data_IF_977535079150
#
_entry.id   IF_977535079150
#
_cell.length_a   1.000
_cell.length_b   1.000
_cell.length_c   1.000
_cell.angle_alpha   90.00
_cell.angle_beta   90.00
_cell.angle_gamma   90.00
#
_symmetry.space_group_name_H-M   'P 1'
#
loop_
_entity.id
_entity.type
_entity.pdbx_description
1 polymer ?
#
# COMPACT_ATOMS: atom_id res chain seq x y z
N UNK A 1 -17.91 -8.14 -25.17
CA UNK A 1 -16.16 -7.60 -25.80
C UNK A 1 -15.64 -8.55 -25.29
N UNK A 2 -14.76 -8.45 -26.97
CA UNK A 2 -13.51 -9.71 -27.30
C UNK A 2 -12.38 -9.29 -25.83
N UNK A 3 -11.43 -10.07 -25.78
CA UNK A 3 -10.29 -10.18 -25.07
C UNK A 3 -9.62 -8.66 -25.08
N UNK A 4 -8.94 -8.27 -26.31
CA UNK A 4 -8.42 -7.09 -26.52
C UNK A 4 -9.26 -5.78 -26.10
N UNK A 5 -10.32 -5.99 -26.04
CA UNK A 5 -11.10 -4.85 -25.71
C UNK A 5 -11.19 -4.94 -24.19
N UNK A 6 -11.35 -6.04 -23.66
CA UNK A 6 -11.46 -6.36 -21.97
C UNK A 6 -10.10 -5.57 -21.61
N UNK A 7 -8.93 -5.69 -21.69
CA UNK A 7 -7.65 -5.30 -21.41
C UNK A 7 -7.75 -3.66 -21.59
N UNK A 8 -8.10 -3.37 -22.35
CA UNK A 8 -7.99 -2.08 -23.32
C UNK A 8 -9.21 -1.19 -22.17
N UNK A 9 -10.21 -1.87 -21.90
CA UNK A 9 -10.83 -1.28 -21.16
C UNK A 9 -10.27 -1.46 -19.57
N UNK A 10 -9.64 -2.20 -18.93
CA UNK A 10 -9.41 -2.15 -17.53
C UNK A 10 -8.32 -1.45 -17.43
N UNK A 11 -7.31 -1.18 -18.62
CA UNK A 11 -6.02 -0.32 -18.67
C UNK A 11 -6.42 1.32 -18.39
N UNK A 12 -7.86 1.42 -19.67
CA UNK A 12 -8.46 2.50 -19.58
C UNK A 12 -9.04 3.10 -17.51
N UNK A 13 -9.60 2.62 -17.73
CA UNK A 13 -10.16 2.53 -15.89
C UNK A 13 -8.97 2.53 -14.96
N UNK A 14 -7.89 1.57 -15.18
CA UNK A 14 -6.63 1.73 -14.20
C UNK A 14 -6.15 3.28 -14.01
N UNK A 15 -5.87 3.49 -15.65
CA UNK A 15 -5.35 5.21 -15.74
C UNK A 15 -6.19 6.16 -14.97
N UNK A 16 -7.59 6.36 -15.56
CA UNK A 16 -8.35 7.17 -15.02
C UNK A 16 -8.70 7.10 -13.59
N UNK A 17 -8.71 5.88 -12.92
CA UNK A 17 -9.00 5.72 -11.53
C UNK A 17 -7.82 6.69 -10.71
N UNK A 18 -6.24 6.11 -11.28
CA UNK A 18 -5.08 6.78 -10.18
C UNK A 18 -4.89 6.64 -9.24
N UNK A 19 -5.47 6.00 -8.30
CA UNK A 19 -5.64 5.36 -7.53
C UNK A 19 -5.78 3.98 -7.46
N UNK A 20 -5.40 2.54 -5.86
CA UNK A 20 -5.70 1.09 -6.23
C UNK A 20 -7.13 0.59 -6.47
N UNK A 21 -7.31 0.00 -7.08
CA UNK A 21 -9.11 -0.30 -7.47
C UNK A 21 -8.81 -1.98 -7.71
N UNK A 22 -10.08 -2.54 -6.52
CA UNK A 22 -10.37 -4.09 -6.66
C UNK A 22 -10.49 -4.73 -7.84
N UNK A 23 -10.22 -5.90 -8.61
CA UNK A 23 -11.14 -6.64 -9.36
C UNK A 23 -12.35 -6.50 -9.38
N UNK A 24 -13.20 -6.35 -8.65
CA UNK A 24 -14.49 -6.85 -8.33
C UNK A 24 -15.10 -5.45 -8.95
N UNK A 25 -14.89 -4.24 -8.26
CA UNK A 25 -15.21 -2.55 -8.75
C UNK A 25 -15.10 -2.71 -10.47
N UNK A 26 -13.68 -2.94 -10.93
CA UNK A 26 -13.20 -3.47 -12.01
C UNK A 26 -14.42 -3.81 -13.01
N UNK A 27 -14.70 -5.03 -12.47
CA UNK A 27 -16.12 -6.23 -13.39
C UNK A 27 -17.35 -6.16 -13.12
N UNK A 28 -17.59 -4.77 -12.18
CA UNK A 28 -18.82 -4.19 -12.00
C UNK A 28 -18.96 -3.44 -13.08
N UNK A 29 -17.47 -2.79 -13.30
CA UNK A 29 -18.00 -1.34 -14.30
C UNK A 29 -18.07 -1.91 -15.91
N UNK A 30 -17.22 -3.16 -16.13
CA UNK A 30 -17.45 -3.65 -17.58
C UNK A 30 -18.44 -4.52 -17.59
N UNK A 31 -19.23 -4.60 -16.51
CA UNK A 31 -20.45 -5.77 -16.41
C UNK A 31 -19.58 -7.50 -17.13
N UNK A 32 -18.98 -8.06 -16.37
CA UNK A 32 -18.12 -9.11 -16.83
C UNK A 32 -18.01 -9.76 -15.46
N UNK A 33 -17.88 -10.97 -15.49
CA UNK A 33 -17.82 -11.93 -14.37
C UNK A 33 -16.00 -11.34 -13.84
N UNK A 34 -15.65 -11.36 -12.91
CA UNK A 34 -14.42 -11.27 -12.10
C UNK A 34 -13.15 -11.95 -12.29
N UNK A 35 -13.31 -13.17 -12.28
CA UNK A 35 -12.55 -13.84 -12.94
C UNK A 35 -11.85 -13.55 -14.56
N UNK A 36 -12.74 -13.31 -15.14
CA UNK A 36 -12.21 -12.55 -16.68
C UNK A 36 -11.39 -11.36 -16.51
N UNK A 37 -11.90 -10.49 -15.72
CA UNK A 37 -11.09 -9.43 -15.02
C UNK A 37 -9.82 -9.46 -14.84
N UNK A 38 -9.30 -10.28 -13.74
CA UNK A 38 -8.49 -11.16 -13.43
C UNK A 38 -7.47 -11.48 -14.33
N UNK A 39 -7.90 -12.40 -15.25
CA UNK A 39 -6.90 -12.57 -16.41
C UNK A 39 -6.68 -11.92 -17.21
N UNK A 40 -7.83 -10.62 -17.39
CA UNK A 40 -7.20 -9.57 -18.46
C UNK A 40 -5.63 -8.52 -17.22
N UNK A 41 -6.33 -8.63 -16.06
CA UNK A 41 -5.01 -7.91 -15.10
C UNK A 41 -4.06 -8.26 -15.44
N UNK A 42 -3.79 -9.84 -15.07
CA UNK A 42 -2.17 -10.38 -14.88
C UNK A 42 -1.57 -10.18 -16.78
N UNK A 43 -2.88 -10.65 -17.56
CA UNK A 43 -2.14 -10.47 -19.06
C UNK A 43 -1.54 -8.57 -19.16
N UNK A 44 -2.06 -7.91 -18.57
CA UNK A 44 -1.48 -6.45 -18.49
C UNK A 44 -0.33 -6.15 -17.51
N UNK A 45 -0.30 -7.10 -16.16
CA UNK A 45 0.97 -7.27 -15.70
C UNK A 45 2.05 -8.12 -16.34
N UNK A 46 2.23 -8.87 -17.07
CA UNK A 46 3.07 -9.48 -17.94
C UNK A 46 3.23 -8.25 -19.31
N UNK A 47 2.37 -7.98 -19.91
CA UNK A 47 2.72 -6.70 -20.69
C UNK A 47 3.72 -5.50 -20.04
N UNK A 48 2.74 -5.08 -18.56
CA UNK A 48 3.42 -3.66 -18.29
C UNK A 48 5.09 -3.61 -17.62
N UNK A 49 5.18 -5.69 -16.93
CA UNK A 49 6.69 -6.26 -16.81
C UNK A 49 8.32 -6.15 -17.75
N UNK A 50 7.65 -5.47 -18.71
CA UNK A 50 8.26 -5.39 -20.43
C UNK A 50 9.80 -4.42 -20.01
N UNK A 51 11.02 -4.46 -20.11
CA UNK A 51 11.68 -3.24 -20.07
C UNK A 51 11.73 -2.01 -20.70
N UNK A 52 11.01 -2.27 -22.03
CA UNK A 52 10.43 -0.94 -22.96
C UNK A 52 9.26 -0.21 -22.46
N UNK A 53 8.93 -0.64 -20.86
CA UNK A 53 7.69 0.29 -20.58
C UNK A 53 8.18 1.42 -19.34
N UNK A 54 8.10 2.70 -19.09
CA UNK A 54 8.18 3.01 -18.07
C UNK A 54 6.95 3.39 -17.42
N UNK A 55 5.79 2.49 -17.14
CA UNK A 55 4.66 1.98 -16.23
C UNK A 55 4.76 0.53 -16.03
N UNK A 56 4.48 0.30 -14.72
CA UNK A 56 4.03 -1.11 -14.47
C UNK A 56 2.74 -1.07 -13.68
N UNK A 57 1.90 -2.59 -13.37
CA UNK A 57 0.72 -2.57 -12.86
C UNK A 57 1.12 -3.06 -11.66
N UNK A 58 1.07 -2.23 -10.57
CA UNK A 58 1.09 -3.15 -9.11
C UNK A 58 0.06 -4.12 -8.58
N UNK A 59 0.18 -4.95 -7.81
CA UNK A 59 -1.05 -5.57 -7.26
C UNK A 59 -0.64 -5.19 -5.35
N UNK A 60 -1.40 -4.60 -5.32
CA UNK A 60 -1.45 -4.37 -3.70
C UNK A 60 -2.32 -4.87 -2.68
N UNK A 61 -2.30 -5.65 -2.38
CA UNK A 61 -2.96 -6.52 -1.26
C UNK A 61 -4.28 -7.13 -2.33
N UNK A 62 -5.19 -6.70 -2.44
CA UNK A 62 -6.64 -7.19 -2.93
C UNK A 62 -7.00 -5.91 -4.66
N UNK A 63 -6.07 -5.15 -4.35
CA UNK A 63 -6.58 -3.83 -5.30
C UNK A 63 -5.02 -3.67 -6.65
N UNK A 64 -5.27 -3.24 -7.53
CA UNK A 64 -4.62 -3.23 -8.69
C UNK A 64 -4.34 -1.30 -9.13
N UNK A 65 -3.25 -0.94 -9.30
CA UNK A 65 -2.99 0.13 -9.68
C UNK A 65 -1.75 0.34 -11.06
N UNK A 66 -2.13 0.88 -11.85
CA UNK A 66 -1.37 1.62 -13.03
C UNK A 66 -0.06 2.76 -12.37
N UNK A 67 0.81 2.61 -12.18
CA UNK A 67 1.96 3.19 -11.74
C UNK A 67 3.68 3.24 -12.58
N UNK A 68 4.25 4.24 -12.39
CA UNK A 68 5.00 4.75 -12.77
C UNK A 68 6.40 3.73 -12.11
N UNK A 69 7.31 3.52 -12.80
CA UNK A 69 8.33 2.69 -12.93
C UNK A 69 9.43 3.43 -11.53
N UNK A 70 10.37 2.82 -10.38
CA UNK A 70 10.79 3.80 -9.50
C UNK A 70 11.98 4.19 -10.22
N UNK A 71 12.43 3.45 -11.63
CA UNK A 71 13.94 4.06 -11.96
C UNK A 71 13.77 5.52 -12.34
N UNK A 72 12.44 6.03 -13.06
CA UNK A 72 11.82 7.50 -13.65
C UNK A 72 11.45 8.06 -12.20
N UNK A 73 11.63 7.70 -11.49
CA UNK A 73 11.17 8.55 -10.28
C UNK A 73 11.94 10.75 -9.92
N UNK A 74 12.99 10.21 -10.50
CA UNK A 74 13.82 11.67 -10.50
C UNK A 74 13.61 12.59 -11.86
N UNK A 75 13.10 11.83 -13.24
CA UNK A 75 12.48 12.55 -14.06
C UNK A 75 11.26 13.35 -13.91
N UNK A 76 10.61 12.25 -13.57
CA UNK A 76 8.82 13.01 -12.82
C UNK A 76 9.19 13.86 -12.03
N UNK A 77 10.28 13.48 -10.85
CA UNK A 77 10.40 14.72 -10.03
C UNK A 77 10.46 16.20 -10.64
N UNK A 78 11.34 16.30 -10.92
CA UNK A 78 11.60 17.18 -12.28
C UNK A 78 10.77 18.03 -13.30
N UNK A 79 9.75 17.00 -13.47
CA UNK A 79 8.97 17.85 -14.43
C UNK A 79 7.61 18.13 -13.68
N UNK A 80 7.07 17.49 -12.70
CA UNK A 80 6.24 17.93 -11.69
C UNK A 80 6.84 19.22 -10.75
N UNK A 81 8.06 19.56 -10.76
CA UNK A 81 8.40 20.69 -9.80
C UNK A 81 8.16 20.39 -8.29
N UNK A 82 8.09 18.84 -8.24
CA UNK A 82 7.61 18.07 -6.85
C UNK A 82 8.51 18.70 -5.74
N UNK A 83 8.33 19.21 -5.12
CA UNK A 83 8.64 19.65 -3.79
C UNK A 83 9.33 18.30 -2.74
N UNK A 84 10.49 17.70 -3.08
CA UNK A 84 11.03 16.54 -1.89
C UNK A 84 9.75 16.68 -0.64
N UNK A 85 9.42 15.86 -0.47
CA UNK A 85 8.76 15.68 0.76
C UNK A 85 9.70 14.90 1.57
N UNK A 86 10.15 16.11 2.91
CA UNK A 86 11.17 15.49 3.97
C UNK A 86 10.94 13.81 4.04
N UNK A 87 12.50 13.04 4.10
CA UNK A 87 11.99 11.62 4.62
C UNK A 87 11.78 11.40 5.98
N UNK A 88 10.93 10.48 6.32
CA UNK A 88 10.64 10.59 7.45
C UNK A 88 11.56 10.17 8.37
N UNK A 89 11.37 10.70 9.68
CA UNK A 89 12.67 11.22 10.68
C UNK A 89 11.75 9.84 11.65
N UNK A 90 13.22 9.60 12.49
CA UNK A 90 13.09 8.23 12.93
C UNK A 90 12.11 8.44 14.05
N UNK A 91 11.32 9.00 14.59
CA UNK A 91 10.38 9.24 15.71
C UNK A 91 8.93 8.30 14.85
N UNK A 92 9.07 9.13 13.59
CA UNK A 92 7.60 8.48 12.91
C UNK A 92 8.04 7.23 12.24
N UNK A 93 8.91 7.23 11.54
CA UNK A 93 9.63 5.59 10.86
C UNK A 93 9.14 4.43 11.96
N UNK A 94 10.17 4.60 13.74
CA UNK A 94 9.71 3.70 14.83
C UNK A 94 8.17 3.60 14.52
N UNK A 95 6.79 4.52 14.85
CA UNK A 95 5.80 4.60 15.16
C UNK A 95 4.96 4.18 13.63
N UNK A 96 5.81 4.04 12.67
CA UNK A 96 5.29 3.12 11.36
C UNK A 96 5.06 2.09 11.31
N UNK A 97 6.46 1.72 12.35
CA UNK A 97 6.82 0.15 11.99
C UNK A 97 6.26 -0.41 13.11
N UNK A 98 5.88 0.56 14.26
CA UNK A 98 5.21 -0.34 15.20
C UNK A 98 3.75 -0.58 14.88
N UNK A 99 2.97 0.39 14.42
CA UNK A 99 1.69 0.41 13.37
C UNK A 99 1.99 -1.13 12.56
N UNK A 100 2.73 -1.16 11.60
CA UNK A 100 2.41 -1.90 10.23
C UNK A 100 2.67 -3.58 11.14
N UNK A 101 3.16 -3.66 12.34
CA UNK A 101 3.80 -5.11 12.25
C UNK A 101 2.66 -5.17 13.56
N UNK A 102 1.68 -4.54 13.88
CA UNK A 102 0.49 -4.65 15.33
C UNK A 102 -0.68 -4.14 14.28
N UNK A 103 -1.24 -3.92 13.46
CA UNK A 103 -2.19 -3.44 13.29
C UNK A 103 -3.41 -4.19 13.18
N UNK A 104 -4.71 -3.80 13.66
CA UNK A 104 -4.76 -2.47 13.79
C UNK A 104 -4.25 -2.01 15.63
N UNK A 105 -4.24 -0.81 15.96
CA UNK A 105 -3.52 -0.88 17.36
C UNK A 105 -4.05 0.75 17.56
N UNK A 106 -4.25 0.70 19.09
CA UNK A 106 -4.32 2.39 19.49
C UNK A 106 -3.11 2.85 20.06
N UNK A 107 -3.60 4.19 20.02
CA UNK A 107 -2.56 5.55 20.18
C UNK A 107 -1.80 4.52 21.45
N UNK A 108 -2.02 4.24 22.31
CA UNK A 108 -1.71 4.35 24.03
C UNK A 108 -0.84 2.82 23.50
N UNK A 109 -1.29 1.75 23.03
CA UNK A 109 -0.13 0.90 22.76
C UNK A 109 1.08 1.44 22.10
N UNK A 110 0.98 2.10 20.61
CA UNK A 110 1.94 2.71 20.18
C UNK A 110 2.76 3.59 21.54
N UNK A 111 2.13 4.40 22.10
CA UNK A 111 3.18 4.95 22.81
C UNK A 111 3.80 4.19 24.03
N UNK A 112 3.03 3.07 24.76
CA UNK A 112 3.56 1.62 25.38
C UNK A 112 4.70 1.28 24.68
N UNK A 113 4.93 0.61 23.74
CA UNK A 113 6.13 -0.11 22.84
C UNK A 113 6.98 0.87 22.89
N UNK A 114 6.46 2.29 22.47
CA UNK A 114 7.78 3.01 21.74
C UNK A 114 8.06 4.00 23.41
N UNK A 115 7.95 3.95 24.63
CA UNK A 115 8.01 4.73 25.78
C UNK A 115 8.26 5.97 25.83
N UNK A 116 7.11 6.99 24.58
CA UNK A 116 7.36 7.89 24.37
C UNK A 116 6.42 8.84 24.02
N UNK A 117 5.60 10.01 24.00
CA UNK A 117 4.51 10.40 23.01
C UNK A 117 4.58 10.13 21.80
N UNK A 118 3.80 10.07 21.29
CA UNK A 118 3.29 9.41 19.89
C UNK A 118 2.41 10.12 19.19
N UNK A 119 1.80 11.32 19.65
CA UNK A 119 1.02 12.38 18.77
C UNK A 119 1.24 12.84 17.79
N UNK A 120 2.45 13.34 17.39
CA UNK A 120 2.84 14.24 16.28
C UNK A 120 3.15 13.31 15.09
N UNK A 121 4.50 11.83 16.08
CA UNK A 121 4.58 10.99 14.80
C UNK A 121 2.94 10.41 14.05
N UNK A 122 1.79 10.02 14.67
CA UNK A 122 0.72 9.99 14.21
C UNK A 122 -0.06 10.55 13.31
N UNK A 123 0.23 11.86 14.03
CA UNK A 123 -0.34 13.24 13.17
C UNK A 123 0.11 13.26 11.54
N UNK A 124 1.43 12.85 11.53
CA UNK A 124 2.23 13.26 10.60
C UNK A 124 2.63 12.01 9.42
N UNK A 125 1.86 10.99 10.27
CA UNK A 125 1.75 9.45 9.34
C UNK A 125 0.63 9.88 9.04
N UNK A 126 -0.89 10.42 9.20
CA UNK A 126 -2.35 10.19 8.82
C UNK A 126 -2.21 11.42 7.52
N UNK A 127 -1.51 12.72 7.97
CA UNK A 127 -1.29 13.54 7.28
C UNK A 127 -0.74 13.28 5.51
N UNK A 128 0.31 12.17 5.93
CA UNK A 128 1.02 11.65 4.82
C UNK A 128 0.37 10.70 3.75
N UNK A 129 -0.82 10.17 4.56
CA UNK A 129 -1.50 9.19 4.08
C UNK A 129 -0.75 7.80 4.25
N UNK A 130 -0.01 7.14 5.30
CA UNK A 130 0.89 5.97 4.80
C UNK A 130 0.35 5.51 6.02
N UNK A 131 -1.01 6.35 7.21
CA UNK A 131 -1.74 5.24 8.18
C UNK A 131 -3.29 5.76 7.84
N UNK A 132 -4.55 5.04 8.41
CA UNK A 132 -5.46 5.68 8.26
C UNK A 132 -6.34 5.06 9.61
N UNK A 133 -7.46 5.53 10.15
CA UNK A 133 -8.46 4.66 11.37
C UNK A 133 -8.77 3.91 10.73
N UNK A 134 -8.56 2.61 11.37
CA UNK A 134 -9.23 1.49 11.43
C UNK A 134 -10.50 1.19 12.37
N UNK A 135 -11.53 2.21 12.54
CA UNK A 135 -12.68 2.20 13.55
C UNK A 135 -12.07 2.07 15.12
N UNK A 136 -12.03 1.53 15.60
CA UNK A 136 -12.37 1.87 17.54
C UNK A 136 -12.03 0.30 17.63
N UNK A 137 -11.30 0.24 18.97
CA UNK A 137 -10.95 -1.38 19.60
C UNK A 137 -12.04 -1.75 20.44
N UNK A 138 -12.08 -2.82 20.36
CA UNK A 138 -13.23 -3.48 21.54
C UNK A 138 -12.69 -3.33 23.31
N UNK A 139 -12.18 -2.32 23.36
CA UNK A 139 -11.35 -2.04 24.62
C UNK A 139 -11.79 -0.84 25.28
N UNK A 140 -11.83 -1.22 27.01
CA UNK A 140 -11.82 0.07 27.85
C UNK A 140 -11.60 1.36 27.14
N UNK A 141 -12.76 2.27 27.11
CA UNK A 141 -12.40 3.67 26.48
C UNK A 141 -13.31 4.05 24.80
N UNK A 142 -13.32 2.06 24.21
CA UNK A 142 -13.16 2.56 22.94
C UNK A 142 -12.06 3.26 22.03
N UNK A 143 -10.82 2.76 22.23
CA UNK A 143 -9.84 4.13 21.57
C UNK A 143 -10.15 3.43 19.87
N UNK A 144 -9.80 4.86 19.28
CA UNK A 144 -9.73 4.72 18.10
C UNK A 144 -8.26 3.87 17.42
N UNK A 145 -8.13 2.92 16.26
CA UNK A 145 -7.17 2.16 15.71
C UNK A 145 -6.78 2.94 14.69
N UNK A 146 -5.55 2.21 14.54
CA UNK A 146 -4.66 2.95 13.04
C UNK A 146 -4.42 1.47 12.50
N UNK A 147 -4.44 1.84 10.98
CA UNK A 147 -3.61 1.20 10.37
C UNK A 147 -2.73 1.30 9.00
N UNK A 148 -1.75 0.48 8.42
CA UNK A 148 -1.34 0.99 7.26
C UNK A 148 -2.33 0.92 6.05
N UNK A 149 -1.81 2.11 5.39
CA UNK A 149 -2.64 2.24 3.50
C UNK A 149 -2.00 1.69 2.31
N UNK A 150 -2.58 1.30 1.28
CA UNK A 150 -1.80 0.93 -0.03
C UNK A 150 -1.13 2.07 -0.39
N UNK A 151 -1.02 3.39 0.29
CA UNK A 151 0.10 4.41 0.06
C UNK A 151 1.62 4.18 0.69
N UNK A 152 1.46 3.50 1.53
CA UNK A 152 2.19 2.77 2.57
C UNK A 152 3.21 1.35 1.81
N UNK A 153 2.32 0.80 1.18
CA UNK A 153 2.73 -0.52 0.21
C UNK A 153 3.61 -0.24 -0.43
N UNK A 154 3.01 0.65 -1.20
CA UNK A 154 3.69 1.21 -2.52
C UNK A 154 4.74 2.26 -2.18
N UNK A 155 5.07 3.25 -1.14
CA UNK A 155 6.26 3.56 -0.85
C UNK A 155 7.40 2.56 -0.18
N UNK A 156 6.61 1.33 0.19
CA UNK A 156 7.80 0.51 0.90
C UNK A 156 8.45 -0.81 -0.40
N UNK A 157 7.57 -0.73 -1.52
CA UNK A 157 7.48 -1.50 -2.27
C UNK A 157 7.04 -2.73 -1.83
N UNK A 158 5.82 -2.81 -0.86
CA UNK A 158 5.39 -3.97 -1.11
C UNK A 158 4.23 -4.49 -1.28
N UNK A 159 4.14 -5.62 -1.56
CA UNK A 159 2.82 -6.30 -2.33
C UNK A 159 1.62 -5.90 -1.25
N UNK A 160 2.10 -6.73 -0.07
CA UNK A 160 1.43 -7.27 0.86
C UNK A 160 1.55 -6.81 2.36
N UNK A 161 1.18 -6.87 3.37
CA UNK A 161 2.19 -7.07 4.73
C UNK A 161 3.16 -7.97 4.97
N UNK A 162 2.39 -9.27 4.00
CA UNK A 162 3.24 -10.69 4.69
C UNK A 162 4.69 -10.31 4.04
N UNK A 163 5.08 -9.17 2.81
CA UNK A 163 6.23 -9.22 2.58
C UNK A 163 7.42 -8.22 3.38
N UNK A 164 6.10 -8.11 4.48
CA UNK A 164 7.80 -7.42 5.90
C UNK A 164 8.26 -8.25 5.95
N UNK A 165 9.62 -7.41 6.51
CA UNK A 165 10.60 -8.47 7.06
C UNK A 165 10.35 -8.99 8.65
N UNK A 166 10.74 -10.24 8.96
CA UNK A 166 10.71 -11.07 9.83
C UNK A 166 11.40 -9.63 10.87
N UNK A 167 10.29 -9.62 12.36
CA UNK A 167 11.13 -9.09 13.24
C UNK A 167 12.06 -9.39 13.58
N UNK A 168 13.23 -9.00 14.35
CA UNK A 168 14.45 -10.35 14.73
C UNK A 168 14.01 -10.18 16.20
N UNK A 169 13.99 -11.56 16.49
CA UNK A 169 13.72 -12.08 17.95
C UNK A 169 12.60 -13.44 17.77
N UNK A 170 11.87 -13.69 16.46
CA UNK A 170 11.30 -14.90 16.40
C UNK A 170 12.29 -15.85 15.90
N UNK A 171 13.58 -15.77 15.56
CA UNK A 171 14.33 -16.79 14.86
C UNK A 171 14.95 -17.37 15.61
N UNK A 172 15.35 -17.10 17.13
CA UNK A 172 16.01 -17.94 18.22
C UNK A 172 14.87 -19.19 18.74
N UNK A 173 13.79 -19.20 18.81
CA UNK A 173 12.84 -20.39 18.73
C UNK A 173 12.80 -21.59 18.64
N UNK A 174 13.50 -22.08 17.62
CA UNK A 174 12.97 -23.09 16.47
C UNK A 174 14.08 -23.97 16.47
N UNK A 175 15.02 -23.74 16.66
CA UNK A 175 16.41 -24.23 16.63
C UNK A 175 17.05 -25.54 18.05
N UNK A 176 16.04 -25.77 19.23
CA UNK A 176 15.75 -26.52 20.00
C UNK A 176 15.09 -26.93 20.67
N UNK A 177 14.76 -28.20 20.01
CA UNK A 177 13.66 -28.94 20.46
C UNK A 177 14.35 -30.88 19.23
#
# INVERSE_FOLDING_TARGET
MNQKQIKAAVEAMLFAAGDPVSADKLAAAVQLPQTTVEAALEELRVRYAREDSGLCLLHLDTRWQLATRTEWADCIRRLLDARRSAPLGPAAMETLTVIAYNQPVSRAFIEQVRGVDSSSSVSGLLQKGLIEEAGRLDLPGHPVSFRTTDVFLRCFGLSSLADLPPVRGEQEGEAAT
#
